data_IF_385190959643
#
_entry.id   IF_385190959643
#
_cell.length_a   1.000
_cell.length_b   1.000
_cell.length_c   1.000
_cell.angle_alpha   90.00
_cell.angle_beta   90.00
_cell.angle_gamma   90.00
#
_symmetry.space_group_name_H-M   'P 1'
#
loop_
_entity.id
_entity.type
_entity.pdbx_description
1 polymer ?
#
# COMPACT_ATOMS: atom_id res chain seq x y z
N UNK A 1 -24.53 24.32 19.98
CA UNK A 1 -24.96 24.98 21.31
C UNK A 1 -25.25 23.63 22.16
N UNK A 2 -24.16 23.90 23.26
CA UNK A 2 -24.22 23.30 24.73
C UNK A 2 -24.45 21.46 24.44
N UNK A 3 -23.75 21.00 25.11
CA UNK A 3 -22.99 20.96 26.79
C UNK A 3 -22.19 19.73 26.93
N UNK A 4 -20.90 19.96 27.38
CA UNK A 4 -20.80 20.18 29.05
C UNK A 4 -20.83 18.91 29.94
N UNK A 5 -19.48 18.05 30.00
CA UNK A 5 -20.06 17.23 30.97
C UNK A 5 -18.43 17.05 31.71
N UNK A 6 -17.54 17.50 32.47
CA UNK A 6 -16.46 16.77 33.25
C UNK A 6 -17.17 16.18 34.85
N UNK A 7 -15.95 15.03 34.91
CA UNK A 7 -16.61 14.72 36.42
C UNK A 7 -14.59 13.67 36.38
N UNK A 8 -14.13 13.85 37.81
CA UNK A 8 -12.87 13.44 37.73
C UNK A 8 -13.32 11.87 38.68
N UNK A 9 -12.10 10.68 39.34
CA UNK A 9 -11.76 10.30 40.30
C UNK A 9 -10.96 9.67 40.11
N UNK A 10 -9.84 9.29 40.59
CA UNK A 10 -8.73 8.43 40.53
C UNK A 10 -9.19 6.59 41.41
N UNK A 11 -8.38 5.95 40.99
CA UNK A 11 -8.42 5.05 42.07
C UNK A 11 -7.23 3.80 41.23
N UNK A 12 -6.71 3.71 42.61
CA UNK A 12 -5.15 2.64 42.21
C UNK A 12 -6.15 1.43 43.07
N UNK A 13 -5.86 0.52 43.16
CA UNK A 13 -4.63 -0.28 43.87
C UNK A 13 -3.78 -1.49 43.36
N UNK A 14 -2.23 -1.23 43.96
CA UNK A 14 -1.62 -2.40 44.22
C UNK A 14 -1.85 -3.87 43.45
N UNK A 15 -0.13 -4.10 43.55
CA UNK A 15 0.60 -4.75 42.64
C UNK A 15 0.37 -6.34 42.78
N UNK A 16 0.70 -7.15 42.06
CA UNK A 16 1.08 -8.37 42.06
C UNK A 16 2.01 -8.78 41.29
N UNK A 17 3.86 -8.89 41.89
CA UNK A 17 4.58 -9.60 40.61
C UNK A 17 4.73 -10.71 40.13
N UNK A 18 4.54 -10.63 38.89
CA UNK A 18 5.48 -11.91 38.20
C UNK A 18 6.23 -11.91 36.84
N UNK A 19 7.37 -12.19 37.64
CA UNK A 19 8.86 -11.57 36.96
C UNK A 19 8.90 -13.20 35.70
N UNK A 20 8.31 -12.85 34.78
CA UNK A 20 9.19 -13.47 33.49
C UNK A 20 10.48 -12.57 33.27
N UNK A 21 11.57 -12.90 33.56
CA UNK A 21 13.07 -12.93 33.05
C UNK A 21 13.18 -13.63 31.70
N UNK A 22 13.29 -12.46 30.71
CA UNK A 22 14.01 -12.27 29.66
C UNK A 22 15.01 -12.12 29.13
N UNK A 23 16.01 -12.06 29.81
CA UNK A 23 17.50 -11.68 29.36
C UNK A 23 17.94 -11.46 27.72
N UNK A 24 17.57 -10.41 27.16
CA UNK A 24 18.21 -10.00 25.89
C UNK A 24 19.48 -9.16 26.79
N UNK A 25 20.92 -9.85 24.98
CA UNK A 25 21.99 -8.71 25.56
C UNK A 25 21.72 -7.29 25.49
N UNK A 26 22.53 -7.05 26.40
CA UNK A 26 23.06 -5.29 26.39
C UNK A 26 23.92 -4.56 25.04
N UNK A 27 22.45 -3.94 24.78
CA UNK A 27 23.51 -2.98 23.95
C UNK A 27 23.75 -1.88 24.55
N UNK A 28 25.06 -1.44 24.49
CA UNK A 28 25.53 -0.31 25.00
C UNK A 28 24.79 0.79 23.69
N UNK A 29 24.69 2.08 24.11
CA UNK A 29 24.51 2.96 23.32
C UNK A 29 25.43 2.74 21.69
N UNK A 30 24.93 3.80 20.39
CA UNK A 30 25.31 4.48 19.74
C UNK A 30 24.12 4.92 18.59
N UNK A 31 24.03 5.58 18.23
CA UNK A 31 23.39 6.52 17.44
C UNK A 31 23.11 6.05 15.70
N UNK A 32 22.20 6.61 15.99
CA UNK A 32 21.49 6.79 13.67
C UNK A 32 21.35 5.69 12.82
N UNK A 33 20.37 5.26 12.99
CA UNK A 33 20.21 4.16 11.93
C UNK A 33 19.28 4.34 11.32
N UNK A 34 18.77 4.97 10.43
CA UNK A 34 17.36 4.73 9.66
C UNK A 34 17.36 3.42 9.01
N UNK A 35 16.61 2.26 9.60
CA UNK A 35 16.74 0.86 9.22
C UNK A 35 15.43 0.26 7.82
N UNK A 36 16.86 -0.10 6.98
CA UNK A 36 16.36 -0.07 6.24
C UNK A 36 16.37 -2.03 5.52
N UNK A 37 15.84 -3.02 5.83
CA UNK A 37 16.41 -4.57 5.56
C UNK A 37 15.40 -4.82 4.04
N UNK A 38 16.31 -5.45 3.39
CA UNK A 38 15.62 -6.07 2.19
C UNK A 38 15.88 -7.92 2.75
N UNK A 39 15.02 -8.19 3.00
CA UNK A 39 15.00 -9.33 3.13
C UNK A 39 14.25 -11.26 2.21
N UNK A 40 15.30 -11.65 1.64
CA UNK A 40 14.67 -12.31 1.31
C UNK A 40 13.96 -13.36 1.22
N UNK A 41 12.79 -14.14 0.69
CA UNK A 41 11.92 -14.55 0.95
C UNK A 41 12.11 -16.49 0.33
N UNK A 42 12.06 -17.32 1.60
CA UNK A 42 12.69 -18.85 0.99
C UNK A 42 11.34 -19.05 0.30
N UNK A 43 11.33 -19.89 -0.39
CA UNK A 43 10.13 -21.08 -0.77
C UNK A 43 9.05 -21.42 -0.49
N UNK A 44 8.34 -21.62 -0.71
CA UNK A 44 6.97 -22.56 0.46
C UNK A 44 6.48 -23.24 -1.01
N UNK A 45 6.31 -24.43 -0.83
CA UNK A 45 5.92 -25.68 -1.82
C UNK A 45 4.45 -26.22 -1.51
N UNK A 46 4.20 -25.32 -2.49
CA UNK A 46 2.13 -25.85 -2.75
C UNK A 46 2.29 -27.09 -3.37
N UNK A 47 1.16 -28.35 -2.64
CA UNK A 47 0.82 -29.69 -2.92
C UNK A 47 0.16 -29.28 -4.64
N UNK A 48 0.09 -30.70 -4.79
CA UNK A 48 -0.57 -30.83 -6.41
C UNK A 48 -1.43 -31.38 -5.80
N UNK A 49 -2.44 -30.51 -6.40
CA UNK A 49 -4.13 -31.47 -6.62
C UNK A 49 -3.93 -31.68 -8.18
N UNK A 50 -4.35 -32.83 -8.96
CA UNK A 50 -4.76 -33.60 -10.16
C UNK A 50 -5.81 -33.22 -9.99
N UNK A 51 -6.39 -32.87 -11.26
CA UNK A 51 -7.06 -32.77 -12.01
C UNK A 51 -7.75 -33.57 -13.32
N UNK A 52 -8.78 -34.25 -13.54
CA UNK A 52 -8.71 -35.45 -14.52
C UNK A 52 -8.78 -34.70 -15.99
N UNK A 53 -8.08 -34.96 -17.19
CA UNK A 53 -7.87 -34.95 -18.89
C UNK A 53 -9.13 -34.77 -19.07
N UNK A 54 -9.28 -33.47 -19.96
CA UNK A 54 -10.54 -33.08 -20.79
C UNK A 54 -10.30 -33.45 -22.38
N UNK A 55 -10.41 -33.69 -23.25
CA UNK A 55 -10.06 -33.86 -24.58
C UNK A 55 -9.53 -32.88 -24.79
N UNK A 56 -8.88 -32.89 -26.04
CA UNK A 56 -8.00 -31.96 -26.56
C UNK A 56 -9.03 -31.64 -28.35
N UNK A 57 -9.42 -30.56 -28.31
CA UNK A 57 -9.94 -29.42 -29.25
C UNK A 57 -8.66 -28.95 -29.77
N UNK A 58 -8.30 -29.37 -31.67
CA UNK A 58 -7.13 -29.32 -32.54
C UNK A 58 -7.58 -27.96 -32.19
N UNK A 59 -7.10 -26.89 -32.12
CA UNK A 59 -6.92 -25.59 -32.83
C UNK A 59 -5.54 -25.15 -33.42
N UNK A 60 -5.70 -25.39 -34.88
CA UNK A 60 -4.69 -25.53 -35.44
C UNK A 60 -3.52 -24.08 -35.07
N UNK A 61 -2.29 -23.85 -35.32
CA UNK A 61 -1.47 -23.00 -34.87
C UNK A 61 -1.31 -22.08 -35.61
N UNK A 62 -1.78 -20.98 -35.40
CA UNK A 62 -1.48 -19.76 -36.54
C UNK A 62 -0.38 -19.04 -36.54
N UNK A 63 0.65 -20.09 -36.79
CA UNK A 63 1.84 -20.17 -37.72
C UNK A 63 1.77 -18.80 -38.99
N UNK A 64 2.04 -17.53 -39.06
CA UNK A 64 2.56 -16.67 -39.53
C UNK A 64 2.69 -15.27 -39.03
N UNK A 65 3.45 -14.95 -37.68
CA UNK A 65 4.13 -13.73 -36.98
C UNK A 65 5.35 -13.94 -38.31
N UNK A 66 5.09 -12.73 -39.51
CA UNK A 66 6.36 -12.78 -40.16
C UNK A 66 7.15 -11.41 -38.69
N UNK A 67 8.72 -12.15 -38.25
CA UNK A 67 9.49 -10.67 -38.12
C UNK A 67 9.31 -9.73 -38.50
N UNK A 68 8.50 -8.32 -38.57
CA UNK A 68 9.04 -7.36 -38.50
C UNK A 68 10.01 -6.76 -37.43
N UNK A 69 10.99 -7.08 -38.15
CA UNK A 69 12.36 -6.16 -37.03
C UNK A 69 12.09 -4.60 -37.48
N UNK A 70 11.02 -3.90 -36.35
CA UNK A 70 10.78 -2.95 -36.32
C UNK A 70 11.70 -2.25 -35.21
N UNK A 71 12.87 -1.33 -35.16
CA UNK A 71 13.33 -1.00 -33.83
C UNK A 71 12.22 -0.21 -33.20
N UNK A 72 11.63 -0.79 -32.22
CA UNK A 72 10.49 -0.15 -31.35
C UNK A 72 9.96 -1.31 -30.72
N UNK A 73 10.26 -1.24 -28.85
CA UNK A 73 8.93 -2.85 -28.17
C UNK A 73 7.76 -2.89 -28.95
N UNK A 74 7.52 -4.21 -29.19
CA UNK A 74 5.76 -4.32 -30.05
C UNK A 74 4.78 -3.53 -28.80
N UNK A 75 4.48 -2.68 -28.55
CA UNK A 75 2.93 -2.80 -28.49
C UNK A 75 2.76 -3.62 -28.42
N UNK A 76 1.92 -3.53 -26.64
CA UNK A 76 1.16 -5.15 -26.42
C UNK A 76 -0.44 -5.06 -26.23
N UNK A 77 -1.01 -5.18 -28.02
CA UNK A 77 -2.29 -4.85 -28.12
C UNK A 77 -2.74 -5.57 -27.57
N UNK A 78 -3.47 -5.52 -26.58
CA UNK A 78 -4.22 -6.08 -25.94
C UNK A 78 -6.12 -6.31 -26.41
N UNK A 79 -6.21 -5.36 -27.81
CA UNK A 79 -6.91 -5.33 -28.64
C UNK A 79 -7.29 -6.66 -29.69
N UNK A 80 -5.76 -7.08 -29.76
CA UNK A 80 -5.93 -8.17 -30.35
C UNK A 80 -5.78 -9.50 -30.02
N UNK A 81 -6.61 -9.73 -28.87
CA UNK A 81 -6.73 -11.04 -28.53
C UNK A 81 -8.35 -11.20 -28.79
N UNK A 82 -8.75 -12.38 -29.16
CA UNK A 82 -9.57 -13.10 -29.18
C UNK A 82 -11.18 -13.08 -28.00
N UNK A 83 -12.44 -12.82 -28.76
CA UNK A 83 -12.78 -12.20 -27.60
C UNK A 83 -13.98 -13.16 -26.24
N UNK A 84 -14.04 -14.48 -26.63
CA UNK A 84 -13.59 -15.63 -26.09
C UNK A 84 -12.84 -15.55 -24.98
N UNK A 85 -11.62 -15.57 -25.35
CA UNK A 85 -10.63 -15.46 -24.48
C UNK A 85 -10.66 -14.26 -23.32
N UNK A 86 -10.97 -12.99 -23.70
CA UNK A 86 -10.98 -11.70 -23.32
C UNK A 86 -12.25 -11.62 -22.19
N UNK A 87 -13.72 -12.54 -22.97
CA UNK A 87 -14.60 -13.21 -21.76
C UNK A 87 -13.91 -13.82 -20.37
N UNK A 88 -13.28 -14.78 -20.53
CA UNK A 88 -13.06 -16.01 -19.95
C UNK A 88 -12.14 -15.22 -18.34
N UNK A 89 -10.87 -14.38 -19.33
CA UNK A 89 -10.21 -13.68 -18.49
C UNK A 89 -10.58 -12.82 -17.48
N UNK A 90 -11.89 -12.17 -18.06
CA UNK A 90 -12.63 -10.96 -17.27
C UNK A 90 -13.44 -11.99 -16.39
N UNK A 91 -14.33 -12.66 -16.52
CA UNK A 91 -14.79 -13.97 -15.18
C UNK A 91 -13.91 -13.86 -14.44
N UNK A 92 -12.86 -15.24 -14.88
CA UNK A 92 -11.65 -15.53 -13.69
C UNK A 92 -11.19 -14.25 -13.40
N UNK A 93 -11.20 -13.46 -13.96
CA UNK A 93 -10.56 -11.96 -12.53
C UNK A 93 -12.04 -11.12 -11.41
N UNK A 94 -13.26 -11.31 -12.04
CA UNK A 94 -14.36 -10.78 -11.51
C UNK A 94 -14.65 -11.71 -10.38
N UNK A 95 -14.59 -13.30 -10.41
CA UNK A 95 -14.44 -14.66 -9.57
C UNK A 95 -13.12 -14.14 -8.72
N UNK A 96 -12.03 -14.42 -8.53
CA UNK A 96 -10.92 -13.81 -7.73
C UNK A 96 -10.85 -12.79 -6.98
N UNK A 97 -11.40 -11.79 -7.81
CA UNK A 97 -11.23 -10.49 -7.07
C UNK A 97 -12.71 -10.43 -6.04
N UNK A 98 -13.18 -10.93 -6.39
CA UNK A 98 -14.96 -11.50 -5.13
C UNK A 98 -13.83 -12.68 -4.05
N UNK A 99 -13.35 -13.51 -4.42
CA UNK A 99 -13.08 -14.79 -3.55
C UNK A 99 -12.20 -14.01 -2.31
N UNK A 100 -11.04 -12.69 -3.09
CA UNK A 100 -9.79 -12.42 -2.07
C UNK A 100 -10.11 -10.95 -1.72
N UNK A 101 -11.40 -10.52 -1.92
CA UNK A 101 -11.13 -8.91 -1.22
C UNK A 101 -11.01 -7.94 -2.15
N UNK A 102 -10.91 -7.87 -3.06
CA UNK A 102 -10.10 -6.82 -3.69
C UNK A 102 -11.58 -6.08 -4.45
N UNK A 103 -11.97 -5.28 -3.21
CA UNK A 103 -13.36 -4.95 -3.42
C UNK A 103 -13.48 -3.68 -2.52
N UNK A 104 -14.51 -2.63 -2.96
CA UNK A 104 -14.47 -1.47 -2.68
C UNK A 104 -16.13 -1.11 -2.80
N UNK A 105 -17.21 -0.30 -2.05
CA UNK A 105 -17.96 -0.01 -1.24
C UNK A 105 -18.96 1.11 -3.06
N UNK A 106 -19.63 0.15 -3.82
CA UNK A 106 -20.45 0.85 -4.60
C UNK A 106 -21.13 2.16 -4.53
N UNK A 107 -20.61 2.95 -5.59
CA UNK A 107 -20.72 4.91 -5.14
C UNK A 107 -22.26 4.64 -5.83
N UNK A 108 -22.98 3.67 -6.70
CA UNK A 108 -24.20 3.49 -6.38
C UNK A 108 -25.17 3.69 -5.25
N UNK A 109 -24.59 3.41 -3.87
CA UNK A 109 -25.50 2.59 -2.81
C UNK A 109 -24.86 3.38 -1.67
N UNK A 110 -25.76 4.31 -1.08
CA UNK A 110 -24.89 5.50 0.33
C UNK A 110 -24.71 4.72 0.85
N UNK A 111 -24.85 3.64 1.48
CA UNK A 111 -24.35 2.65 2.69
C UNK A 111 -23.16 1.99 2.49
N UNK A 112 -22.75 2.13 1.06
CA UNK A 112 -21.45 1.27 1.07
C UNK A 112 -20.51 2.03 1.50
N UNK A 113 -20.08 3.32 2.32
CA UNK A 113 -18.81 3.81 2.75
C UNK A 113 -19.17 3.89 3.91
N UNK A 114 -20.08 3.19 4.20
CA UNK A 114 -20.29 3.46 6.26
C UNK A 114 -20.55 2.13 6.88
N UNK A 115 -21.11 1.08 5.84
CA UNK A 115 -21.27 -0.47 6.56
C UNK A 115 -20.70 -1.09 5.94
N UNK A 116 -19.71 -1.80 6.39
CA UNK A 116 -18.78 -2.87 5.75
C UNK A 116 -19.81 -3.79 5.47
N UNK A 117 -19.13 -4.58 4.17
CA UNK A 117 -20.30 -5.98 4.06
C UNK A 117 -21.19 -5.71 3.25
N UNK A 118 -22.21 -4.41 2.75
CA UNK A 118 -22.89 -4.30 1.88
C UNK A 118 -22.66 -3.44 0.59
N UNK A 119 -23.61 -3.87 0.08
CA UNK A 119 -23.19 -2.98 -1.70
C UNK A 119 -21.49 -2.86 -1.88
N UNK A 120 -21.24 -4.33 -2.19
CA UNK A 120 -19.43 -4.42 -2.78
C UNK A 120 -19.76 -4.43 -4.13
N UNK A 121 -18.39 -4.10 -4.47
CA UNK A 121 -18.17 -3.92 -6.07
C UNK A 121 -17.30 -4.43 -6.16
N UNK A 122 -16.31 -5.07 -7.12
CA UNK A 122 -14.90 -5.07 -7.06
C UNK A 122 -14.26 -3.55 -7.55
N UNK A 123 -13.12 -3.95 -7.07
CA UNK A 123 -12.16 -2.63 -7.54
C UNK A 123 -11.95 -1.98 -9.14
N UNK A 124 -12.43 -1.12 -9.57
CA UNK A 124 -12.11 -1.09 -11.04
C UNK A 124 -10.67 -1.16 -11.24
N UNK A 125 -10.49 -2.12 -12.32
CA UNK A 125 -8.98 -2.68 -12.45
C UNK A 125 -8.57 -2.93 -13.86
N UNK A 126 -7.47 -2.72 -14.18
CA UNK A 126 -7.26 -3.33 -15.34
C UNK A 126 -6.98 -4.61 -15.49
N UNK A 127 -7.36 -5.42 -16.47
CA UNK A 127 -7.33 -6.59 -16.85
C UNK A 127 -6.09 -7.52 -17.61
N UNK A 128 -5.36 -6.95 -17.91
CA UNK A 128 -4.03 -7.20 -17.94
C UNK A 128 -2.69 -5.90 -17.48
N UNK A 129 -1.92 -6.34 -16.99
CA UNK A 129 -0.82 -5.46 -16.16
C UNK A 129 -0.55 -4.39 -17.72
N UNK A 130 -0.02 -3.17 -17.22
CA UNK A 130 1.26 -2.67 -18.76
C UNK A 130 2.86 -2.91 -18.52
N UNK A 131 2.81 -2.98 -19.57
CA UNK A 131 4.31 -2.58 -20.02
C UNK A 131 4.90 -1.31 -19.13
N UNK A 132 5.90 -1.86 -18.67
CA UNK A 132 7.25 -1.04 -17.58
C UNK A 132 8.16 -1.44 -18.01
N UNK A 133 9.29 -0.39 -18.28
CA UNK A 133 10.62 -1.13 -18.50
C UNK A 133 11.70 -0.97 -17.09
N UNK A 134 12.13 -2.17 -17.01
CA UNK A 134 12.57 -2.65 -15.73
C UNK A 134 13.60 -1.60 -14.92
N UNK A 135 14.88 -0.81 -15.84
CA UNK A 135 16.00 0.24 -15.12
C UNK A 135 14.94 1.25 -15.14
N UNK A 136 13.81 1.34 -15.71
CA UNK A 136 12.94 2.69 -14.97
C UNK A 136 12.52 2.51 -13.57
N UNK A 137 11.72 1.09 -13.54
CA UNK A 137 11.28 0.25 -12.25
C UNK A 137 12.26 0.51 -11.16
N UNK A 138 13.47 0.39 -11.58
CA UNK A 138 14.90 -0.25 -10.41
C UNK A 138 14.97 1.45 -10.20
N UNK A 139 14.83 2.36 -10.86
CA UNK A 139 15.30 3.63 -10.78
C UNK A 139 14.11 4.26 -9.23
N UNK A 140 12.89 4.08 -10.11
CA UNK A 140 12.14 4.36 -8.95
C UNK A 140 12.26 3.49 -7.66
N UNK A 141 12.49 2.24 -7.27
CA UNK A 141 12.69 1.95 -5.81
C UNK A 141 13.79 2.42 -5.33
N UNK A 142 14.81 2.55 -6.06
CA UNK A 142 16.50 3.67 -5.89
C UNK A 142 16.17 4.83 -5.20
N UNK A 143 15.51 5.85 -5.94
CA UNK A 143 14.95 6.92 -5.12
C UNK A 143 14.03 6.39 -3.93
N UNK A 144 13.59 5.87 -3.87
CA UNK A 144 12.14 5.84 -2.45
C UNK A 144 12.74 5.96 -1.14
N UNK A 145 13.77 5.63 -0.68
CA UNK A 145 14.92 5.76 0.29
C UNK A 145 15.16 6.90 0.21
N UNK A 146 15.33 7.78 -1.01
CA UNK A 146 16.25 9.27 -0.86
C UNK A 146 15.06 10.11 -0.40
N UNK A 147 13.98 10.08 -1.29
CA UNK A 147 12.70 10.96 -0.69
C UNK A 147 12.11 10.68 0.48
N UNK A 148 12.05 9.57 1.39
CA UNK A 148 12.27 9.43 2.33
C UNK A 148 13.41 10.23 3.34
N UNK A 149 14.07 9.82 3.34
CA UNK A 149 15.04 11.03 3.99
C UNK A 149 14.77 12.31 4.03
N UNK A 150 14.46 12.70 2.13
CA UNK A 150 14.29 13.98 1.75
C UNK A 150 12.90 14.59 2.54
N UNK A 151 11.97 14.23 2.67
CA UNK A 151 10.90 14.62 3.48
C UNK A 151 11.29 14.63 4.89
N UNK A 152 12.09 13.47 6.05
CA UNK A 152 11.95 13.90 7.05
C UNK A 152 13.07 15.34 7.16
N UNK A 153 13.75 15.26 6.46
CA UNK A 153 15.08 16.93 6.51
C UNK A 153 14.59 18.08 6.54
N UNK A 154 13.14 17.87 5.13
CA UNK A 154 12.63 19.16 5.16
C UNK A 154 11.55 19.86 5.91
N UNK A 155 10.66 18.50 6.45
CA UNK A 155 9.94 18.13 7.43
C UNK A 155 10.38 19.28 8.75
N UNK A 156 11.78 19.16 9.13
CA UNK A 156 12.72 19.47 10.53
C UNK A 156 12.69 21.12 10.01
N UNK A 157 12.81 21.74 8.81
CA UNK A 157 12.96 23.17 8.44
C UNK A 157 11.83 23.78 8.34
N UNK A 158 11.07 24.22 9.63
CA UNK A 158 9.80 24.77 9.61
C UNK A 158 9.89 26.24 9.10
N UNK A 159 11.28 26.90 9.10
CA UNK A 159 11.21 28.07 8.76
C UNK A 159 11.04 28.15 7.20
N UNK A 160 11.79 27.26 6.66
CA UNK A 160 11.62 26.66 4.49
C UNK A 160 10.04 26.53 4.54
N UNK A 161 9.31 25.81 5.32
CA UNK A 161 7.97 25.50 5.24
C UNK A 161 7.31 26.61 5.71
N UNK A 162 7.13 27.30 6.07
CA UNK A 162 6.41 28.60 6.49
C UNK A 162 6.69 29.59 5.63
N UNK A 163 7.86 30.03 4.92
CA UNK A 163 8.01 30.88 3.95
C UNK A 163 7.49 30.41 2.30
N UNK A 164 8.27 29.13 1.98
CA UNK A 164 7.56 29.02 0.97
C UNK A 164 6.20 28.71 0.35
N UNK A 165 5.44 28.44 1.57
CA UNK A 165 3.64 28.55 1.64
C UNK A 165 3.47 29.67 2.19
N UNK A 166 4.58 30.69 2.67
CA UNK A 166 3.71 32.41 2.81
C UNK A 166 2.68 32.72 1.93
N UNK A 167 2.84 32.59 0.68
CA UNK A 167 2.08 33.23 -0.62
C UNK A 167 0.84 32.47 -0.38
N UNK A 168 0.76 30.93 -0.37
CA UNK A 168 -0.02 29.82 -0.76
C UNK A 168 -1.60 30.10 0.77
N UNK A 169 -0.99 30.28 1.68
CA UNK A 169 -1.59 30.70 2.72
C UNK A 169 -2.58 31.87 2.72
N UNK A 170 -2.23 32.69 1.63
CA UNK A 170 -3.15 34.01 1.54
C UNK A 170 -4.15 33.48 0.50
N UNK A 171 -3.88 32.61 -0.09
CA UNK A 171 -4.75 32.07 -1.55
C UNK A 171 -5.30 31.00 -1.35
N UNK A 172 -5.00 29.93 -0.38
CA UNK A 172 -5.80 28.78 0.24
C UNK A 172 -6.09 28.70 2.03
N UNK A 173 -7.44 28.64 2.04
CA UNK A 173 -7.85 28.47 3.11
C UNK A 173 -7.62 27.31 4.02
N UNK A 174 -7.68 26.47 3.08
CA UNK A 174 -7.28 25.12 3.81
C UNK A 174 -5.35 24.99 4.30
N UNK A 175 -5.38 25.70 3.26
CA UNK A 175 -3.63 25.07 3.65
C UNK A 175 -2.96 26.17 4.52
N UNK A 176 -3.54 27.63 4.71
CA UNK A 176 -3.73 28.40 5.71
C UNK A 176 -3.72 27.83 7.60
N UNK A 177 -4.96 27.46 7.26
CA UNK A 177 -5.06 26.51 8.59
C UNK A 177 -4.12 24.84 8.86
N UNK A 178 -3.52 24.72 7.71
CA UNK A 178 -2.94 23.67 8.35
C UNK A 178 -0.95 24.39 8.95
N UNK A 179 -0.86 25.83 8.21
CA UNK A 179 0.09 26.26 8.45
C UNK A 179 -0.03 26.92 10.12
N UNK A 180 -1.68 27.14 10.31
CA UNK A 180 -1.59 27.54 11.59
C UNK A 180 -1.16 26.98 12.95
N UNK A 181 -1.96 25.48 12.49
CA UNK A 181 -1.53 24.16 13.14
C UNK A 181 0.22 23.97 13.17
N UNK A 182 0.87 24.55 12.65
CA UNK A 182 2.18 24.07 11.83
C UNK A 182 3.07 24.86 12.92
N UNK A 183 2.27 26.14 12.96
CA UNK A 183 3.34 27.62 13.67
C UNK A 183 2.95 27.16 15.33
N UNK A 184 1.52 27.08 15.42
CA UNK A 184 1.27 26.48 16.83
C UNK A 184 2.50 25.02 17.25
N UNK A 185 2.93 24.19 16.75
CA UNK A 185 3.43 23.14 16.75
C UNK A 185 4.87 23.76 17.38
N UNK A 186 4.87 25.08 16.20
CA UNK A 186 7.07 25.80 16.55
C UNK A 186 7.07 26.65 17.68
N UNK A 187 5.73 26.92 17.76
CA UNK A 187 5.34 27.71 19.42
C UNK A 187 5.90 26.88 20.62
N UNK A 188 5.17 25.80 20.78
CA UNK A 188 5.18 24.69 21.64
C UNK A 188 6.72 24.72 21.94
N UNK A 189 7.56 24.42 20.44
CA UNK A 189 8.96 23.39 20.58
C UNK A 189 8.66 22.16 21.19
N UNK A 190 7.69 21.67 21.20
CA UNK A 190 7.99 19.97 21.49
C UNK A 190 9.01 19.16 20.57
N UNK A 191 9.63 18.36 21.30
CA UNK A 191 10.50 17.52 20.56
C UNK A 191 9.89 16.03 19.68
N UNK A 192 10.01 15.83 19.00
CA UNK A 192 9.10 14.83 18.52
C UNK A 192 10.53 13.80 17.87
N UNK A 193 10.61 12.79 18.88
CA UNK A 193 12.08 11.75 18.63
C UNK A 193 11.91 10.51 17.72
N UNK A 194 10.40 10.15 17.77
CA UNK A 194 10.08 9.47 16.87
C UNK A 194 9.06 9.72 15.69
N UNK A 195 9.10 10.01 14.10
CA UNK A 195 8.41 10.43 13.38
C UNK A 195 8.28 8.65 12.31
N UNK A 196 7.33 9.13 11.81
CA UNK A 196 6.66 7.65 10.77
C UNK A 196 6.25 8.46 9.43
N UNK A 197 6.91 7.86 8.46
CA UNK A 197 6.47 8.12 6.93
C UNK A 197 6.11 7.19 6.23
N UNK A 198 4.64 7.07 6.00
CA UNK A 198 4.35 6.00 5.16
C UNK A 198 3.67 6.85 3.82
N UNK A 199 4.88 6.74 2.63
CA UNK A 199 5.00 7.58 1.50
C UNK A 199 4.56 6.98 -0.01
N UNK A 200 4.23 7.92 -0.59
CA UNK A 200 4.42 7.52 -1.92
C UNK A 200 4.59 8.35 -2.98
N UNK A 201 5.70 8.09 -3.97
CA UNK A 201 5.98 9.12 -5.28
C UNK A 201 5.55 8.23 -6.20
N UNK A 202 5.06 9.02 -6.89
CA UNK A 202 3.96 8.70 -8.17
C UNK A 202 4.67 9.53 -9.12
N UNK A 203 4.51 8.34 -10.30
CA UNK A 203 5.47 8.63 -11.52
C UNK A 203 5.17 8.62 -12.96
N UNK A 204 5.68 8.96 -13.77
CA UNK A 204 5.36 8.71 -15.23
C UNK A 204 6.87 8.49 -15.96
N UNK A 205 6.40 7.94 -16.91
CA UNK A 205 7.62 7.71 -18.12
C UNK A 205 7.15 8.65 -19.75
N UNK A 206 8.39 9.04 -19.27
CA UNK A 206 7.40 10.64 -20.44
C UNK A 206 8.27 9.78 -21.71
N UNK A 207 7.31 9.93 -22.85
CA UNK A 207 7.37 8.64 -24.12
C UNK A 207 8.55 9.38 -25.11
N UNK A 208 8.85 10.74 -24.72
CA UNK A 208 10.06 11.53 -26.14
C UNK A 208 10.93 11.24 -25.24
N UNK A 209 11.63 11.99 -24.18
CA UNK A 209 12.77 11.83 -23.19
C UNK A 209 13.28 10.07 -23.03
N UNK A 210 12.45 9.23 -22.45
CA UNK A 210 12.33 7.55 -22.00
C UNK A 210 12.61 7.88 -20.52
N UNK A 211 12.29 9.80 -19.84
CA UNK A 211 12.51 9.46 -18.72
C UNK A 211 11.55 9.76 -17.78
N UNK A 212 11.75 9.29 -16.33
CA UNK A 212 10.90 8.40 -15.22
C UNK A 212 11.11 10.25 -14.41
N UNK A 213 9.45 10.64 -15.16
CA UNK A 213 9.76 11.70 -14.02
C UNK A 213 8.69 11.60 -13.33
N UNK A 214 8.95 12.43 -11.61
CA UNK A 214 8.14 12.24 -10.81
C UNK A 214 6.97 13.28 -10.89
N UNK A 215 5.97 12.96 -11.13
CA UNK A 215 4.09 13.72 -10.88
C UNK A 215 4.16 14.69 -9.76
N UNK A 216 3.96 13.77 -8.57
CA UNK A 216 3.80 14.09 -6.87
C UNK A 216 4.16 13.01 -5.93
N UNK A 217 4.56 13.54 -4.51
CA UNK A 217 5.13 12.86 -3.56
C UNK A 217 3.79 12.84 -2.53
N UNK A 218 2.71 12.34 -2.46
CA UNK A 218 1.96 11.62 -1.09
C UNK A 218 2.79 11.37 0.34
N UNK A 219 2.57 11.98 1.30
CA UNK A 219 2.86 12.54 2.28
C UNK A 219 1.89 11.98 3.73
N UNK A 220 0.77 12.33 3.05
CA UNK A 220 -0.43 11.92 3.99
C UNK A 220 -1.25 11.06 3.12
N UNK A 221 -2.01 9.92 4.15
CA UNK A 221 -3.13 9.17 3.37
C UNK A 221 -2.95 8.32 1.90
N UNK A 222 -1.19 7.99 1.90
CA UNK A 222 -1.22 7.37 0.61
C UNK A 222 -1.85 6.09 0.21
N UNK A 223 -3.24 5.98 -0.15
CA UNK A 223 -3.98 4.83 -0.61
C UNK A 223 -3.54 3.87 -1.53
N UNK A 224 -4.19 3.08 -1.45
CA UNK A 224 -4.22 1.51 -2.08
C UNK A 224 -2.48 0.50 -2.00
N UNK A 225 -2.05 0.75 -0.72
CA UNK A 225 -1.23 -0.18 -0.21
C UNK A 225 -1.88 -1.60 0.23
N UNK A 226 -2.97 -1.88 0.35
CA UNK A 226 -3.70 -3.20 0.48
C UNK A 226 -4.16 -3.44 -0.80
N UNK A 227 -4.91 -2.62 -1.44
CA UNK A 227 -5.86 -3.17 -2.60
C UNK A 227 -4.42 -2.93 -3.84
N UNK A 228 -3.90 -2.42 -4.38
CA UNK A 228 -2.23 -2.92 -4.81
C UNK A 228 -1.93 -4.38 -4.86
N UNK A 229 -1.46 -4.83 -3.86
CA UNK A 229 -1.12 -6.09 -3.73
C UNK A 229 -1.81 -7.14 -3.66
N UNK A 230 -3.26 -7.09 -3.89
CA UNK A 230 -4.04 -7.96 -4.37
C UNK A 230 -4.11 -8.28 -6.12
N UNK A 231 -3.72 -6.66 -6.37
CA UNK A 231 -3.76 -6.50 -8.23
C UNK A 231 -2.90 -7.38 -8.72
N UNK A 232 -1.68 -7.35 -7.59
CA UNK A 232 0.09 -7.79 -8.25
C UNK A 232 -0.65 -9.48 -8.44
N UNK A 233 -1.12 -9.44 -7.15
CA UNK A 233 -1.69 -11.17 -7.19
C UNK A 233 -2.66 -11.94 -8.02
N UNK A 234 -3.37 -10.90 -8.57
CA UNK A 234 -4.76 -11.20 -9.50
C UNK A 234 -3.94 -11.20 -10.78
N UNK A 235 -3.43 -10.42 -11.21
CA UNK A 235 -2.17 -10.35 -12.73
C UNK A 235 -1.13 -11.49 -12.37
N UNK A 236 -0.95 -12.05 -11.58
CA UNK A 236 0.12 -13.28 -11.54
C UNK A 236 -0.97 -14.65 -11.39
N UNK A 237 -1.69 -14.52 -11.09
CA UNK A 237 -2.85 -15.75 -10.82
C UNK A 237 -3.30 -15.53 -12.62
N UNK A 238 -4.11 -14.70 -13.21
CA UNK A 238 -4.21 -14.73 -14.73
C UNK A 238 -3.00 -15.46 -15.57
N UNK A 239 -1.87 -14.74 -15.34
CA UNK A 239 -1.02 -15.19 -16.49
C UNK A 239 -0.38 -16.61 -15.76
N UNK A 240 -0.74 -16.89 -14.66
CA UNK A 240 -0.36 -18.66 -14.43
C UNK A 240 -1.15 -19.36 -15.18
N UNK A 241 -2.83 -19.29 -15.24
CA UNK A 241 -3.80 -19.70 -16.50
C UNK A 241 -3.45 -19.40 -17.73
N UNK A 242 -3.94 -18.02 -17.78
CA UNK A 242 -3.89 -17.74 -19.53
C UNK A 242 -2.42 -17.18 -20.03
N UNK A 243 -1.20 -16.75 -19.22
CA UNK A 243 0.18 -16.55 -19.52
C UNK A 243 0.64 -16.69 -21.20
N UNK A 244 0.91 -18.22 -21.55
CA UNK A 244 0.93 -19.06 -22.26
C UNK A 244 0.37 -18.73 -23.80
N UNK A 245 -1.43 -18.38 -23.84
CA UNK A 245 -1.82 -17.67 -24.35
C UNK A 245 -1.78 -16.29 -24.72
N UNK A 246 -0.77 -15.70 -23.85
CA UNK A 246 -0.75 -14.30 -23.96
C UNK A 246 0.68 -13.73 -24.46
N UNK A 247 1.10 -15.13 -24.56
CA UNK A 247 2.71 -14.89 -24.59
C UNK A 247 3.24 -13.93 -23.53
N UNK A 248 2.76 -14.41 -21.96
CA UNK A 248 2.85 -12.99 -21.05
C UNK A 248 3.19 -14.10 -19.50
N UNK A 249 4.86 -13.83 -19.20
CA UNK A 249 4.72 -14.48 -17.71
C UNK A 249 4.93 -13.85 -16.58
N UNK A 250 3.68 -14.68 -15.63
CA UNK A 250 3.61 -14.18 -14.15
C UNK A 250 4.68 -13.71 -13.38
N UNK A 251 5.84 -14.78 -13.96
CA UNK A 251 7.20 -13.62 -13.27
C UNK A 251 7.47 -12.65 -13.16
N UNK A 252 7.16 -11.92 -14.35
CA UNK A 252 8.29 -10.61 -14.83
C UNK A 252 6.95 -9.60 -13.84
N UNK A 253 6.06 -10.06 -13.31
CA UNK A 253 5.46 -9.08 -12.44
C UNK A 253 5.61 -9.30 -11.40
N UNK A 254 6.66 -8.35 -10.80
CA UNK A 254 7.33 -7.76 -9.30
C UNK A 254 6.31 -7.91 -8.23
N UNK A 255 7.10 -8.47 -7.24
CA UNK A 255 6.39 -8.83 -5.70
C UNK A 255 5.98 -7.50 -4.91
N UNK A 256 4.83 -7.84 -4.63
CA UNK A 256 4.68 -6.39 -3.87
C UNK A 256 3.81 -6.61 -2.39
N UNK A 257 4.55 -6.02 -1.15
CA UNK A 257 4.57 -6.21 -0.04
C UNK A 257 4.08 -5.18 0.27
N UNK A 258 3.47 -4.12 -0.01
CA UNK A 258 3.04 -2.46 0.73
C UNK A 258 2.27 -2.65 1.36
N UNK A 259 1.05 -3.53 1.46
CA UNK A 259 0.53 -3.74 2.82
C UNK A 259 0.84 -4.41 3.96
N UNK A 260 1.82 -5.10 3.48
CA UNK A 260 2.64 -6.18 4.96
C UNK A 260 3.58 -5.05 5.30
N UNK A 261 4.33 -4.02 4.71
CA UNK A 261 5.42 -3.43 5.00
C UNK A 261 5.09 -2.19 5.81
N UNK A 262 3.66 -1.77 5.09
CA UNK A 262 2.90 -0.26 6.12
C UNK A 262 2.37 -0.84 7.22
N UNK A 263 1.84 -2.19 7.55
CA UNK A 263 1.86 -2.54 8.73
C UNK A 263 2.94 -2.75 9.70
N UNK A 264 4.04 -3.34 9.36
CA UNK A 264 5.42 -3.33 9.65
C UNK A 264 5.82 -2.11 10.43
N UNK A 265 5.95 -1.01 9.64
CA UNK A 265 6.10 0.48 10.26
C UNK A 265 5.66 0.42 10.99
N UNK A 266 3.92 0.76 10.77
CA UNK A 266 3.31 1.09 12.16
C UNK A 266 3.59 0.28 13.51
N UNK A 267 3.85 -1.26 13.16
CA UNK A 267 3.84 -1.93 14.64
C UNK A 267 5.09 -1.81 14.91
N UNK A 268 6.45 -1.25 14.02
CA UNK A 268 7.56 -0.62 14.53
C UNK A 268 7.56 0.75 15.39
N UNK A 269 6.82 1.52 14.57
CA UNK A 269 6.32 2.60 15.40
C UNK A 269 6.05 2.99 16.86
N UNK A 270 4.52 2.09 17.13
CA UNK A 270 4.21 1.83 18.06
C UNK A 270 4.84 0.68 19.02
N UNK A 271 5.97 0.16 18.41
CA UNK A 271 6.88 -0.69 19.15
C UNK A 271 7.85 0.51 19.90
N UNK A 272 8.60 1.40 19.21
CA UNK A 272 9.64 2.67 19.52
C UNK A 272 8.70 3.68 20.71
N UNK A 273 7.33 3.96 20.57
CA UNK A 273 6.35 4.83 21.89
C UNK A 273 6.57 3.69 22.77
N UNK A 274 6.62 2.50 22.86
CA UNK A 274 6.87 1.35 23.81
C UNK A 274 5.72 1.30 25.64
N UNK A 275 4.59 1.58 24.93
CA UNK A 275 3.47 1.26 25.94
C UNK A 275 2.74 0.03 25.35
N UNK A 276 2.35 -1.08 26.23
CA UNK A 276 1.57 -1.96 25.68
C UNK A 276 0.34 -2.07 25.95
N UNK A 277 -0.35 -0.90 26.50
CA UNK A 277 -2.15 -1.10 26.62
C UNK A 277 -2.01 0.43 25.41
N UNK A 278 -1.02 0.87 24.53
CA UNK A 278 -1.43 1.90 23.59
C UNK A 278 -1.89 0.97 22.73
N UNK A 279 -2.98 1.88 21.45
CA UNK A 279 -3.25 1.53 20.57
C UNK A 279 -2.65 2.80 19.35
N UNK A 280 -3.19 1.84 18.06
CA UNK A 280 -3.18 2.76 17.00
C UNK A 280 -4.51 3.11 16.62
N UNK A 281 -4.28 4.71 16.41
CA UNK A 281 -5.70 5.08 15.96
C UNK A 281 -5.62 5.46 14.10
N UNK A 282 -6.66 4.78 13.71
CA UNK A 282 -6.48 5.50 12.21
C UNK A 282 -7.90 6.77 12.14
N UNK A 283 -7.33 7.66 11.52
CA UNK A 283 -7.99 8.52 11.47
C UNK A 283 -8.92 8.64 9.97
N UNK A 284 -10.14 8.49 9.90
CA UNK A 284 -10.91 7.97 8.85
C UNK A 284 -12.08 8.92 8.30
N UNK A 285 -12.29 8.82 7.10
CA UNK A 285 -13.74 9.61 6.28
C UNK A 285 -14.66 9.28 7.02
N UNK A 286 -15.68 10.02 7.18
CA UNK A 286 -17.18 9.94 7.43
C UNK A 286 -18.02 8.82 6.99
N UNK A 287 -17.19 8.63 5.72
CA UNK A 287 -18.31 8.26 4.34
C UNK A 287 -16.61 7.33 3.54
N UNK A 288 -16.40 6.65 3.59
CA UNK A 288 -14.94 5.83 2.37
C UNK A 288 -15.65 4.46 2.57
N UNK A 289 -15.58 4.79 0.80
CA UNK A 289 -15.58 3.44 0.37
C UNK A 289 -14.27 2.61 -0.01
N UNK A 290 -13.30 3.22 0.04
CA UNK A 290 -12.16 2.51 0.28
C UNK A 290 -11.68 1.34 1.43
N UNK A 291 -12.91 1.87 2.24
CA UNK A 291 -12.42 1.30 3.90
C UNK A 291 -11.56 -0.23 3.63
N UNK A 292 -11.46 -0.57 2.98
CA UNK A 292 -11.18 -2.24 2.67
C UNK A 292 -9.73 -2.08 2.41
N UNK A 293 -9.07 -1.16 1.57
CA UNK A 293 -7.78 -0.94 1.64
C UNK A 293 -7.09 -0.62 3.11
N UNK A 294 -7.75 -0.03 3.73
CA UNK A 294 -7.23 0.08 5.39
C UNK A 294 -7.80 -0.98 6.25
N UNK A 295 -8.85 -1.70 6.43
CA UNK A 295 -8.93 -2.99 6.83
C UNK A 295 -7.79 -3.93 6.43
N UNK A 296 -7.42 -4.00 5.74
CA UNK A 296 -6.33 -5.06 4.51
C UNK A 296 -4.80 -4.37 5.81
N UNK A 297 -4.65 -3.78 6.26
CA UNK A 297 -3.62 -3.32 6.96
C UNK A 297 -3.81 -3.24 8.62
N UNK A 298 -4.91 -3.19 8.66
CA UNK A 298 -5.72 -3.43 10.03
C UNK A 298 -5.71 -4.67 10.28
N UNK A 299 -5.84 -5.75 9.69
CA UNK A 299 -6.30 -7.03 9.77
C UNK A 299 -4.79 -7.52 9.71
N UNK A 300 -3.85 -7.40 9.21
CA UNK A 300 -2.32 -7.43 8.90
C UNK A 300 -1.70 -6.90 10.01
N UNK A 301 -1.89 -5.49 11.02
CA UNK A 301 -1.79 -5.38 12.18
C UNK A 301 -1.86 -6.45 12.90
N UNK A 302 -3.40 -7.06 13.44
CA UNK A 302 -4.06 -7.69 14.44
C UNK A 302 -3.39 -9.07 14.41
N UNK A 303 -3.34 -9.67 13.03
CA UNK A 303 -3.03 -10.99 12.99
C UNK A 303 -1.17 -10.99 13.13
N UNK A 304 -0.85 -10.64 12.40
CA UNK A 304 1.48 -10.90 12.72
C UNK A 304 1.77 -10.34 13.63
N UNK A 305 0.67 -9.20 14.77
CA UNK A 305 1.50 -8.25 16.20
C UNK A 305 0.80 -8.34 16.94
N UNK A 306 0.15 -9.23 17.53
CA UNK A 306 -1.26 -9.83 18.11
C UNK A 306 -0.41 -9.03 19.56
N UNK A 307 0.53 -8.52 20.00
CA UNK A 307 0.60 -7.63 21.25
C UNK A 307 0.60 -6.52 21.11
N UNK A 308 -0.50 -5.83 20.13
CA UNK A 308 -1.40 -4.57 19.61
C UNK A 308 -3.49 -4.97 20.14
N UNK A 309 -3.69 -5.69 20.40
CA UNK A 309 -4.67 -6.55 20.85
C UNK A 309 -4.61 -7.14 22.19
N UNK A 310 -3.90 -7.19 23.39
CA UNK A 310 -3.48 -8.06 24.24
C UNK A 310 -5.03 -7.34 25.47
N UNK A 311 -6.12 -6.72 24.94
CA UNK A 311 -6.86 -6.28 25.94
C UNK A 311 -8.55 -5.70 24.96
N UNK A 312 -9.57 -7.34 24.77
CA UNK A 312 -10.78 -6.70 24.86
C UNK A 312 -11.09 -7.21 26.44
#
# INVERSE_FOLDING_TARGET
MGAGVRCFACYRPNRLSTTYNFSFPSFSAFRHRSLTFCCFSSNSSFSKLTMSQRESHTLTPLNNVEELHVNGSPLFHYHRFDQQLLHNIACDSLVWSSLHGLLVGDKSLQRSGTVPGVGLVHAPIALLPSPFPQNEWTQACDLAPIFNELVDRVSLDGTFLQESLSRTKKADEFTSRLLDIHSKMLQINKKEEIRLGLHRSDYMLDEKTKSLLQIELNTISSSFAGLSSLVTELHRYILSHHGKLLGLDSERIPANNAANQFAEALAKAWSEYNNPRAVIMFVVQAEERNMYDQHLISAILRERYPFLNTYY
#
